data_IF_785334704003
#
_entry.id   IF_785334704003
#
_cell.length_a   1.000
_cell.length_b   1.000
_cell.length_c   1.000
_cell.angle_alpha   90.00
_cell.angle_beta   90.00
_cell.angle_gamma   90.00
#
_symmetry.space_group_name_H-M   'P 1'
#
loop_
_entity.id
_entity.type
_entity.pdbx_description
1 polymer ?
#
# COMPACT_ATOMS: atom_id res chain seq x y z
N UNK A 1 -6.52 2.58 14.10
CA UNK A 1 -5.96 1.67 13.11
C UNK A 1 -4.72 2.31 13.25
N UNK A 2 -4.05 1.22 14.06
CA UNK A 2 -2.58 1.41 14.64
C UNK A 2 -1.28 1.01 13.52
N UNK A 3 -0.07 1.43 13.10
CA UNK A 3 0.68 1.22 12.18
C UNK A 3 0.93 -0.13 11.19
N UNK A 4 0.88 -1.12 12.17
CA UNK A 4 0.70 -2.32 11.34
C UNK A 4 -0.21 -2.85 10.55
N UNK A 5 -1.72 -2.17 11.13
CA UNK A 5 -2.81 -2.39 10.17
C UNK A 5 -2.97 -1.15 8.63
N UNK A 6 -2.02 -0.50 9.38
CA UNK A 6 -1.76 0.63 7.90
C UNK A 6 -1.22 0.39 7.32
N UNK A 7 0.10 -0.67 7.54
CA UNK A 7 1.15 -1.66 6.41
C UNK A 7 0.06 -2.61 5.56
N UNK A 8 -0.27 -3.18 6.21
CA UNK A 8 -1.21 -4.11 6.49
C UNK A 8 -2.24 -3.20 5.41
N UNK A 9 -3.02 -2.56 5.47
CA UNK A 9 -3.88 -2.61 4.71
C UNK A 9 -3.23 -1.63 3.34
N UNK A 10 -1.83 -0.56 3.22
CA UNK A 10 -1.52 -0.25 2.01
C UNK A 10 -1.13 -1.71 1.12
N UNK A 11 -0.32 -2.59 1.92
CA UNK A 11 -0.35 -4.01 1.06
C UNK A 11 -1.10 -4.45 0.25
N UNK A 12 -2.08 -4.17 0.86
CA UNK A 12 -3.71 -5.00 0.30
C UNK A 12 -4.09 -4.61 -0.98
N UNK A 13 -4.40 -2.86 -0.86
CA UNK A 13 -4.64 -2.31 -1.49
C UNK A 13 -3.86 -2.29 -3.21
N UNK A 14 -2.26 -2.41 -2.50
CA UNK A 14 -1.17 -2.96 -3.67
C UNK A 14 -1.56 -3.97 -4.62
N UNK A 15 -1.37 -5.33 -3.81
CA UNK A 15 -2.12 -6.39 -4.01
C UNK A 15 -3.07 -6.59 -5.40
N UNK A 16 -4.31 -5.95 -4.68
CA UNK A 16 -5.76 -5.84 -5.26
C UNK A 16 -5.51 -4.93 -6.68
N UNK A 17 -4.87 -3.55 -6.80
CA UNK A 17 -4.85 -3.00 -7.98
C UNK A 17 -3.76 -3.76 -8.74
N UNK A 18 -2.99 -5.01 -8.53
CA UNK A 18 -2.12 -5.53 -9.37
C UNK A 18 -2.63 -6.75 -9.79
N UNK A 19 -3.65 -7.24 -9.28
CA UNK A 19 -4.66 -8.24 -9.94
C UNK A 19 -5.82 -7.57 -10.64
N UNK A 20 -6.67 -6.39 -10.28
CA UNK A 20 -7.51 -5.87 -11.37
C UNK A 20 -6.81 -5.42 -12.54
N UNK A 21 -5.49 -5.12 -12.66
CA UNK A 21 -5.00 -4.94 -13.94
C UNK A 21 -4.79 -5.88 -14.83
N UNK A 22 -3.96 -7.02 -14.11
CA UNK A 22 -4.06 -8.12 -14.50
C UNK A 22 -5.48 -9.02 -15.05
N UNK A 23 -6.52 -8.62 -14.47
CA UNK A 23 -7.88 -9.01 -14.92
C UNK A 23 -8.93 -7.76 -15.88
N UNK A 24 -7.43 -6.32 -16.43
CA UNK A 24 -8.18 -5.57 -17.26
C UNK A 24 -9.69 -4.62 -16.25
N UNK A 25 -9.43 -4.69 -15.61
CA UNK A 25 -10.65 -4.63 -14.99
C UNK A 25 -9.84 -2.65 -14.18
N UNK A 26 -10.18 -1.94 -15.27
CA UNK A 26 -9.60 -0.06 -15.11
C UNK A 26 -10.31 0.62 -14.12
N UNK A 27 -11.54 -0.08 -13.93
CA UNK A 27 -12.55 0.26 -12.44
C UNK A 27 -11.58 -0.02 -11.38
N UNK A 28 -12.08 -1.17 -10.89
CA UNK A 28 -11.38 -1.79 -10.11
C UNK A 28 -9.42 -1.11 -9.41
N UNK A 29 -8.89 -1.12 -10.29
CA UNK A 29 -7.40 -0.29 -10.57
C UNK A 29 -7.85 1.76 -9.66
N UNK A 30 -8.10 2.38 -10.33
CA UNK A 30 -9.22 3.06 -10.07
C UNK A 30 -9.55 3.22 -8.66
N UNK A 31 -10.15 2.00 -8.22
CA UNK A 31 -10.64 2.28 -6.57
C UNK A 31 -9.75 2.09 -5.78
N UNK A 32 -8.41 1.17 -5.78
CA UNK A 32 -7.69 0.76 -5.44
C UNK A 32 -6.57 2.09 -5.31
N UNK A 33 -6.07 2.34 -6.48
CA UNK A 33 -5.39 3.50 -6.21
C UNK A 33 -5.95 4.58 -5.41
N UNK A 34 -7.29 5.28 -5.39
CA UNK A 34 -7.68 6.41 -4.58
C UNK A 34 -7.52 6.04 -2.75
N UNK A 35 -7.78 4.46 -3.04
CA UNK A 35 -7.82 4.32 -1.64
C UNK A 35 -6.23 3.74 -0.91
N UNK A 36 -5.26 3.37 -2.06
CA UNK A 36 -4.13 3.30 -1.21
C UNK A 36 -3.12 5.01 -1.21
N UNK A 37 -3.72 5.77 -1.86
CA UNK A 37 -3.42 7.38 -1.57
C UNK A 37 -4.28 7.70 -0.45
N UNK A 38 -5.18 7.45 0.01
CA UNK A 38 -5.82 7.81 1.50
C UNK A 38 -4.80 7.07 2.14
N UNK A 39 -4.76 5.85 2.43
CA UNK A 39 -4.05 5.08 3.31
C UNK A 39 -2.64 5.88 3.53
N UNK A 40 -1.93 6.08 2.92
CA UNK A 40 -0.72 7.25 2.41
C UNK A 40 -0.63 7.93 3.02
N UNK A 41 -1.79 8.96 3.17
CA UNK A 41 -1.98 9.97 3.68
C UNK A 41 -2.10 10.30 4.97
N UNK A 42 -2.95 9.22 5.62
CA UNK A 42 -3.85 9.04 6.69
C UNK A 42 -1.83 8.24 7.66
N UNK A 43 -1.01 7.45 6.63
CA UNK A 43 0.56 7.41 7.10
C UNK A 43 1.33 8.24 7.64
N UNK A 44 1.54 9.51 6.37
CA UNK A 44 2.06 10.79 6.46
C UNK A 44 1.72 11.34 7.52
N UNK A 45 0.13 12.24 7.81
CA UNK A 45 -0.69 12.50 8.98
C UNK A 45 0.09 11.85 10.35
N UNK A 46 0.74 10.59 10.39
CA UNK A 46 1.29 10.09 11.46
C UNK A 46 2.51 9.92 11.52
N UNK A 47 3.57 10.07 10.86
CA UNK A 47 5.08 10.12 10.89
C UNK A 47 5.50 8.23 9.93
N UNK A 48 4.22 7.78 9.91
CA UNK A 48 5.21 6.69 9.37
C UNK A 48 4.65 6.59 7.82
N UNK A 49 5.84 6.09 6.94
CA UNK A 49 6.26 6.32 5.61
C UNK A 49 5.69 4.97 5.02
N UNK A 50 4.51 5.21 4.32
CA UNK A 50 4.01 4.08 3.54
C UNK A 50 4.40 4.07 1.93
N UNK A 51 4.65 5.05 1.59
CA UNK A 51 5.20 5.02 0.29
C UNK A 51 5.99 3.97 -0.80
N UNK A 52 6.62 3.42 0.53
CA UNK A 52 7.45 2.64 -0.26
C UNK A 52 7.14 0.97 -0.31
N UNK A 53 6.79 0.15 -1.67
CA UNK A 53 7.23 -1.40 -1.93
C UNK A 53 8.11 -1.44 -0.40
N UNK A 54 7.42 -2.60 0.32
CA UNK A 54 8.30 -2.91 1.26
C UNK A 54 9.32 -3.75 0.47
N UNK A 55 10.63 -3.57 0.23
CA UNK A 55 11.78 -3.78 0.37
C UNK A 55 12.54 -4.78 1.49
N UNK A 56 12.07 -5.79 1.44
CA UNK A 56 12.78 -6.85 2.86
C UNK A 56 14.49 -6.58 3.15
N UNK A 57 15.43 -5.91 2.37
CA UNK A 57 16.51 -5.66 2.02
C UNK A 57 16.76 -4.52 3.15
N UNK A 58 15.98 -4.48 4.32
CA UNK A 58 17.37 -3.92 5.18
C UNK A 58 17.42 -5.09 5.71
N UNK A 59 18.04 -5.83 6.91
CA UNK A 59 18.53 -6.56 7.20
C UNK A 59 19.87 -7.34 7.04
N UNK A 60 21.00 -7.00 6.40
CA UNK A 60 22.34 -7.17 6.27
C UNK A 60 22.99 -6.40 7.23
N UNK A 61 23.26 -6.86 8.43
CA UNK A 61 24.06 -6.20 9.55
C UNK A 61 24.43 -7.48 10.39
N UNK A 62 25.86 -8.00 10.20
CA UNK A 62 26.43 -9.07 11.07
C UNK A 62 26.94 -10.16 10.46
#
# INVERSE_FOLDING_TARGET
>A
MGEPELRRRAAQLRRGRVEADEQGDAWAVALHTVALEDVERLGRERGVDLSGEADPSTGVHG
#
